data_IF_374999212880
#
_entry.id   IF_374999212880
#
_cell.length_a   1.000
_cell.length_b   1.000
_cell.length_c   1.000
_cell.angle_alpha   90.00
_cell.angle_beta   90.00
_cell.angle_gamma   90.00
#
_symmetry.space_group_name_H-M   'P 1'
#
loop_
_entity.id
_entity.type
_entity.pdbx_description
1 polymer ?
#
# COMPACT_ATOMS: atom_id res chain seq x y z
N UNK A 1 3.94 -9.51 -35.53
CA UNK A 1 2.52 -10.35 -34.93
C UNK A 1 2.36 -9.07 -33.82
N UNK A 2 1.67 -8.12 -34.22
CA UNK A 2 1.47 -7.00 -33.16
C UNK A 2 -0.08 -6.68 -32.99
N UNK A 3 -0.25 -6.47 -31.54
CA UNK A 3 -1.03 -5.52 -31.34
C UNK A 3 -2.22 -6.38 -30.97
N UNK A 4 -3.14 -7.19 -31.75
CA UNK A 4 -3.93 -8.19 -31.86
C UNK A 4 -4.14 -9.40 -30.75
N UNK A 5 -2.86 -9.37 -29.74
CA UNK A 5 -3.11 -10.23 -28.47
C UNK A 5 -3.24 -9.55 -27.33
N UNK A 6 -3.02 -8.40 -27.22
CA UNK A 6 -3.47 -7.75 -26.36
C UNK A 6 -5.05 -7.09 -26.14
N UNK A 7 -5.43 -6.77 -26.98
CA UNK A 7 -6.68 -6.41 -27.26
C UNK A 7 -7.48 -7.74 -26.72
N UNK A 8 -6.92 -8.59 -26.83
CA UNK A 8 -8.14 -9.70 -26.16
C UNK A 8 -8.08 -10.09 -24.57
N UNK A 9 -6.88 -9.22 -23.95
CA UNK A 9 -6.51 -9.80 -22.46
C UNK A 9 -7.35 -8.58 -21.50
N UNK A 10 -7.85 -7.12 -22.37
CA UNK A 10 -8.55 -5.97 -21.72
C UNK A 10 -9.78 -6.46 -22.03
N UNK A 11 -10.44 -7.72 -23.04
CA UNK A 11 -11.81 -7.96 -23.13
C UNK A 11 -11.98 -9.00 -21.97
N UNK A 12 -11.03 -9.36 -21.74
CA UNK A 12 -11.07 -10.57 -20.54
C UNK A 12 -11.25 -10.39 -18.99
N UNK A 13 -10.85 -8.69 -19.15
CA UNK A 13 -11.06 -8.34 -17.78
C UNK A 13 -12.32 -7.62 -17.75
N UNK A 14 -12.96 -7.17 -18.74
CA UNK A 14 -14.57 -6.85 -19.30
C UNK A 14 -15.53 -7.90 -18.82
N UNK A 15 -15.13 -8.79 -19.94
CA UNK A 15 -16.13 -10.26 -20.09
C UNK A 15 -16.65 -10.82 -18.83
N UNK A 16 -15.93 -10.48 -17.30
CA UNK A 16 -16.31 -10.84 -16.36
C UNK A 16 -17.37 -9.60 -15.47
N UNK A 17 -17.26 -8.87 -16.27
CA UNK A 17 -18.10 -7.40 -15.99
C UNK A 17 -19.46 -6.98 -16.25
N UNK A 18 -19.75 -7.26 -17.41
CA UNK A 18 -21.01 -7.24 -18.03
C UNK A 18 -21.61 -7.95 -19.45
N UNK A 19 -22.68 -8.19 -18.87
CA UNK A 19 -23.86 -8.96 -19.87
C UNK A 19 -24.69 -8.39 -19.24
N UNK A 20 -26.20 -8.02 -20.52
CA UNK A 20 -27.05 -7.67 -20.25
C UNK A 20 -28.29 -8.87 -20.00
N UNK A 21 -29.20 -8.63 -18.52
CA UNK A 21 -30.03 -9.67 -18.64
C UNK A 21 -31.43 -9.10 -19.25
N UNK A 22 -32.08 -9.72 -19.93
CA UNK A 22 -33.65 -9.35 -20.80
C UNK A 22 -34.53 -10.31 -20.12
N UNK A 23 -35.10 -10.69 -19.17
CA UNK A 23 -36.16 -11.04 -19.42
C UNK A 23 -37.84 -9.92 -19.12
N UNK A 24 -39.24 -10.28 -19.76
CA UNK A 24 -40.10 -9.36 -19.90
C UNK A 24 -41.06 -9.47 -18.26
N UNK A 25 -41.65 -8.49 -17.90
CA UNK A 25 -42.64 -7.99 -16.95
C UNK A 25 -44.13 -8.88 -17.19
N UNK A 26 -44.65 -9.28 -16.18
CA UNK A 26 -45.83 -9.53 -15.99
C UNK A 26 -46.44 -8.69 -14.60
N UNK A 27 -47.36 -8.51 -14.52
CA UNK A 27 -47.73 -7.62 -13.58
C UNK A 27 -49.46 -8.33 -12.98
N UNK A 28 -49.26 -7.50 -11.43
CA UNK A 28 -50.80 -6.87 -10.76
C UNK A 28 -51.13 -8.32 -10.36
N UNK A 29 -52.08 -8.15 -8.92
CA UNK A 29 -52.09 -7.49 -7.71
C UNK A 29 -52.01 -8.14 -6.00
N UNK A 30 -51.96 -7.06 -5.41
CA UNK A 30 -52.04 -7.53 -3.91
C UNK A 30 -53.25 -7.85 -3.26
N UNK A 31 -53.64 -8.53 -2.03
CA UNK A 31 -54.09 -7.72 -0.83
C UNK A 31 -53.33 -8.00 0.23
N UNK A 32 -52.90 -7.03 0.80
CA UNK A 32 -53.07 -6.64 2.54
C UNK A 32 -51.92 -6.45 3.11
N UNK A 33 -52.73 -5.09 4.03
CA UNK A 33 -51.77 -4.56 4.75
C UNK A 33 -51.59 -4.88 5.90
N UNK A 34 -50.09 -4.96 6.62
CA UNK A 34 -49.67 -5.30 7.46
C UNK A 34 -48.50 -4.35 7.92
N UNK A 35 -48.65 -3.66 8.55
CA UNK A 35 -48.05 -2.56 9.29
C UNK A 35 -46.50 -2.96 9.82
N UNK A 36 -45.53 -2.91 8.99
CA UNK A 36 -44.39 -3.20 8.92
C UNK A 36 -43.34 -1.40 9.21
N UNK A 37 -43.59 -1.44 10.54
CA UNK A 37 -42.61 -0.15 11.62
C UNK A 37 -40.95 -0.42 11.01
N UNK A 38 -40.54 -0.53 10.02
CA UNK A 38 -39.48 -0.25 9.48
C UNK A 38 -38.62 0.45 10.46
N UNK A 39 -37.61 -0.14 11.40
CA UNK A 39 -36.93 0.21 12.08
C UNK A 39 -35.73 0.43 11.22
N UNK A 40 -35.62 1.43 10.42
CA UNK A 40 -33.92 2.38 10.04
C UNK A 40 -33.95 1.60 11.29
N UNK A 41 -32.48 0.50 11.20
CA UNK A 41 -31.32 0.89 11.83
C UNK A 41 -30.47 1.67 10.81
N UNK A 42 -30.22 3.15 11.77
CA UNK A 42 -29.01 3.70 11.54
C UNK A 42 -27.84 2.97 11.15
N UNK A 43 -27.38 2.79 10.03
CA UNK A 43 -26.09 1.87 10.02
C UNK A 43 -25.25 3.13 10.99
N UNK A 44 -24.88 2.75 11.76
CA UNK A 44 -23.51 3.36 12.50
C UNK A 44 -23.19 3.63 11.69
N UNK A 45 -22.24 5.13 11.29
CA UNK A 45 -21.03 6.02 11.07
C UNK A 45 -19.60 4.72 11.13
N UNK A 46 -18.99 4.99 10.43
CA UNK A 46 -17.87 4.60 10.45
C UNK A 46 -16.59 5.36 11.34
N UNK A 47 -15.82 4.55 11.55
CA UNK A 47 -14.83 5.24 12.37
C UNK A 47 -13.80 5.27 12.25
N UNK A 48 -12.97 6.19 11.46
CA UNK A 48 -11.98 6.63 10.91
C UNK A 48 -10.92 6.37 12.13
N UNK A 49 -10.63 6.41 13.13
CA UNK A 49 -10.02 5.98 14.31
C UNK A 49 -9.43 4.63 14.42
N UNK A 50 -10.83 3.81 13.99
CA UNK A 50 -10.59 2.12 13.55
C UNK A 50 -9.86 2.19 12.36
N UNK A 51 -9.65 2.99 11.20
CA UNK A 51 -9.18 2.55 10.14
C UNK A 51 -7.74 2.10 10.68
N UNK A 52 -6.91 1.35 9.78
CA UNK A 52 -5.53 0.71 9.26
C UNK A 52 -4.62 1.40 8.24
N UNK A 53 -4.04 1.52 8.26
CA UNK A 53 -2.75 0.86 6.48
C UNK A 53 -2.30 0.48 6.78
N UNK A 54 -2.89 -0.77 6.19
CA UNK A 54 -2.58 -2.08 5.55
C UNK A 54 -1.45 -2.76 5.28
N UNK A 55 -1.28 -2.46 3.70
CA UNK A 55 -0.57 -2.79 3.00
C UNK A 55 -0.09 -1.88 1.56
N UNK A 56 0.79 -2.05 1.41
CA UNK A 56 1.29 -1.88 0.19
C UNK A 56 1.74 -2.93 -1.08
N UNK A 57 0.83 -2.92 -1.99
CA UNK A 57 0.84 -3.87 -3.09
C UNK A 57 2.42 -3.36 -4.59
N UNK A 58 2.78 -4.32 -4.79
CA UNK A 58 3.74 -4.20 -5.62
C UNK A 58 4.00 -5.40 -6.07
N UNK A 59 3.78 -5.07 -7.54
CA UNK A 59 3.85 -6.14 -8.84
C UNK A 59 5.15 -7.03 -8.83
N UNK A 60 5.55 -8.26 -8.67
CA UNK A 60 6.63 -8.81 -8.46
C UNK A 60 7.09 -9.53 -10.20
N UNK A 61 8.44 -10.21 -10.47
CA UNK A 61 8.44 -10.99 -11.63
C UNK A 61 8.46 -12.21 -11.13
N UNK A 62 9.15 -12.52 -10.40
CA UNK A 62 8.95 -14.26 -9.69
C UNK A 62 8.95 -13.87 -8.06
N UNK A 63 8.01 -14.39 -7.46
CA UNK A 63 7.77 -14.67 -6.13
C UNK A 63 8.19 -14.98 -5.37
N UNK A 64 9.65 -16.11 -5.95
CA UNK A 64 10.09 -16.70 -5.24
C UNK A 64 11.49 -15.97 -4.59
N UNK A 65 12.25 -15.41 -5.45
CA UNK A 65 12.82 -14.44 -5.15
C UNK A 65 12.59 -13.20 -4.52
N UNK A 66 11.17 -12.79 -4.64
CA UNK A 66 11.11 -11.46 -3.70
C UNK A 66 10.61 -12.03 -2.68
N UNK A 67 10.08 -13.25 -2.48
CA UNK A 67 9.68 -13.70 -0.87
C UNK A 67 10.68 -14.02 -0.06
N UNK A 68 11.83 -14.42 -0.48
CA UNK A 68 13.41 -14.53 -0.16
C UNK A 68 14.05 -13.48 0.22
N UNK A 69 14.06 -12.32 0.00
CA UNK A 69 14.57 -11.08 -0.09
C UNK A 69 13.79 -10.86 1.25
N UNK A 70 12.44 -10.60 1.11
CA UNK A 70 11.16 -9.67 2.53
C UNK A 70 11.67 -10.94 3.70
N UNK A 71 11.96 -12.04 3.37
CA UNK A 71 12.06 -13.22 4.36
C UNK A 71 13.43 -12.94 5.05
N UNK A 72 14.51 -12.12 4.24
CA UNK A 72 16.29 -12.20 4.67
C UNK A 72 15.97 -10.74 5.41
N UNK A 73 14.57 -9.76 4.97
CA UNK A 73 14.54 -8.46 6.33
C UNK A 73 14.00 -8.96 7.04
N UNK A 74 13.57 -9.82 7.09
CA UNK A 74 12.56 -10.76 9.02
C UNK A 74 11.20 -10.74 8.84
N UNK A 75 10.73 -10.20 7.46
CA UNK A 75 9.08 -10.68 7.23
C UNK A 75 8.68 -12.01 7.38
N UNK A 76 7.86 -12.66 8.11
CA UNK A 76 7.65 -13.84 7.22
C UNK A 76 5.91 -13.54 6.56
N UNK A 77 5.82 -14.92 6.26
CA UNK A 77 4.86 -15.03 4.80
C UNK A 77 3.57 -15.13 5.47
N UNK A 78 2.34 -14.24 6.14
CA UNK A 78 0.98 -13.88 6.51
C UNK A 78 0.06 -14.78 5.93
N UNK A 79 0.04 -14.75 4.82
CA UNK A 79 -0.95 -15.30 3.74
C UNK A 79 -0.56 -15.56 2.51
N UNK A 80 -1.04 -16.71 1.40
CA UNK A 80 -0.94 -16.59 -0.13
C UNK A 80 -2.33 -16.82 -0.50
N UNK A 81 -2.72 -16.16 -1.07
CA UNK A 81 -3.88 -16.23 -2.08
C UNK A 81 -3.87 -16.44 -3.56
N UNK A 82 -4.52 -17.89 -4.26
CA UNK A 82 -4.45 -18.28 -5.36
C UNK A 82 -5.32 -18.15 -5.82
N UNK A 83 -4.94 -17.82 -7.68
CA UNK A 83 -6.07 -17.18 -8.26
C UNK A 83 -5.54 -17.80 -9.84
N UNK A 84 -5.60 -19.14 -9.86
CA UNK A 84 -5.78 -20.27 -10.86
C UNK A 84 -6.02 -19.58 -12.34
N UNK A 85 -7.21 -19.60 -11.73
CA UNK A 85 -8.28 -18.83 -13.01
C UNK A 85 -8.32 -17.86 -13.86
N UNK A 86 -7.79 -16.66 -12.63
CA UNK A 86 -7.32 -15.10 -13.03
C UNK A 86 -5.69 -14.95 -13.52
N UNK A 87 -4.88 -16.09 -13.14
CA UNK A 87 -3.76 -16.25 -13.89
C UNK A 87 -2.57 -15.52 -12.72
N UNK A 88 -2.91 -15.29 -11.37
CA UNK A 88 -1.93 -14.78 -10.26
C UNK A 88 -2.26 -14.97 -9.03
N UNK A 89 -1.44 -14.89 -8.65
CA UNK A 89 -1.11 -15.31 -7.02
C UNK A 89 -0.91 -13.84 -6.28
N UNK A 90 -1.42 -13.58 -4.87
CA UNK A 90 -0.73 -12.86 -3.84
C UNK A 90 -0.49 -13.57 -2.32
N UNK A 91 0.49 -12.27 -1.90
CA UNK A 91 1.99 -12.70 -1.04
C UNK A 91 1.74 -11.98 -0.24
N UNK A 92 1.18 -11.95 1.36
CA UNK A 92 1.19 -11.07 1.94
C UNK A 92 2.34 -11.36 3.18
N UNK A 93 3.13 -10.47 2.93
CA UNK A 93 4.70 -10.15 4.12
C UNK A 93 4.80 -9.25 4.68
N UNK A 94 4.92 -9.78 6.19
CA UNK A 94 5.32 -8.42 7.27
C UNK A 94 5.99 -9.21 8.59
N UNK A 95 6.09 -8.44 9.73
CA UNK A 95 6.42 -8.93 10.64
C UNK A 95 5.54 -9.72 11.96
N UNK A 96 6.05 -10.57 12.09
CA UNK A 96 5.15 -11.69 13.20
C UNK A 96 5.78 -12.33 14.11
N UNK A 97 6.73 -11.76 14.20
CA UNK A 97 7.88 -11.69 15.87
C UNK A 97 7.12 -12.09 17.07
N UNK A 98 7.64 -12.62 18.08
CA UNK A 98 6.66 -12.25 19.31
C UNK A 98 6.79 -10.95 19.51
N UNK A 99 7.93 -10.22 19.29
CA UNK A 99 7.95 -8.91 19.49
C UNK A 99 7.23 -7.52 18.83
N UNK A 100 6.74 -8.40 17.49
CA UNK A 100 6.30 -7.47 16.41
C UNK A 100 4.57 -6.67 16.99
N UNK A 101 4.73 -5.92 16.51
CA UNK A 101 3.35 -4.78 16.83
C UNK A 101 1.69 -5.36 16.60
N UNK A 102 1.78 -6.15 15.54
CA UNK A 102 0.96 -7.19 14.92
C UNK A 102 1.10 -8.63 15.09
N UNK A 103 1.61 -8.86 15.97
CA UNK A 103 2.08 -10.22 16.26
C UNK A 103 0.61 -10.99 16.33
N UNK A 104 0.44 -12.37 15.95
CA UNK A 104 -0.57 -13.21 15.80
C UNK A 104 -2.06 -12.48 15.36
N UNK A 105 -1.73 -11.52 14.92
CA UNK A 105 -2.98 -10.81 14.23
C UNK A 105 -3.28 -11.35 12.50
N UNK A 106 -4.42 -11.61 11.84
CA UNK A 106 -4.76 -12.11 10.33
C UNK A 106 -4.41 -10.64 9.70
N UNK A 107 -4.22 -10.52 8.74
CA UNK A 107 -3.48 -10.37 6.94
C UNK A 107 -4.44 -8.57 6.99
N UNK A 108 -5.71 -8.68 7.88
CA UNK A 108 -6.19 -7.45 7.38
C UNK A 108 -6.67 -6.91 8.87
N UNK A 109 -6.39 -6.93 9.78
CA UNK A 109 -6.12 -7.12 11.52
C UNK A 109 -4.54 -6.30 11.65
N UNK A 110 -4.28 -5.56 10.89
CA UNK A 110 -2.53 -5.19 10.53
C UNK A 110 -2.19 -4.11 10.18
N UNK A 111 -1.23 -3.62 10.26
CA UNK A 111 -0.91 -2.74 9.41
C UNK A 111 0.52 -3.03 9.00
N UNK A 112 1.34 -2.36 8.04
CA UNK A 112 2.59 -2.18 7.73
C UNK A 112 3.07 -3.79 6.92
N UNK A 113 2.33 -3.62 5.95
CA UNK A 113 2.70 -5.52 5.13
C UNK A 113 2.74 -4.92 3.53
N UNK A 114 3.43 -5.66 2.89
CA UNK A 114 3.46 -5.82 1.54
C UNK A 114 3.40 -6.72 0.81
N UNK A 115 2.21 -6.42 -0.13
CA UNK A 115 1.31 -7.52 -0.90
C UNK A 115 2.24 -7.75 -2.27
N UNK A 116 2.86 -8.89 -2.48
CA UNK A 116 3.43 -9.02 -4.19
C UNK A 116 2.14 -9.49 -4.78
N UNK A 117 1.89 -9.02 -5.73
CA UNK A 117 1.22 -9.92 -7.24
C UNK A 117 1.85 -9.95 -7.66
N UNK A 118 2.07 -11.90 -8.16
CA UNK A 118 2.61 -12.40 -9.65
C UNK A 118 1.52 -12.93 -10.52
N UNK A 119 1.98 -12.13 -10.95
CA UNK A 119 1.30 -12.82 -12.89
C UNK A 119 1.39 -13.60 -13.51
N UNK A 120 1.18 -14.92 -13.30
CA UNK A 120 1.78 -16.36 -14.04
C UNK A 120 2.74 -16.04 -15.11
N UNK A 121 4.03 -16.53 -15.26
CA UNK A 121 4.52 -16.77 -16.82
C UNK A 121 5.84 -15.84 -16.41
N UNK A 122 5.26 -14.60 -15.64
CA UNK A 122 6.27 -13.01 -15.65
C UNK A 122 7.84 -13.87 -15.33
N UNK A 123 7.52 -15.09 -14.40
CA UNK A 123 9.33 -15.33 -13.65
C UNK A 123 9.90 -16.23 -14.98
N UNK A 124 9.07 -16.37 -16.12
CA UNK A 124 10.17 -17.48 -17.36
C UNK A 124 9.93 -16.36 -18.40
N UNK A 125 9.50 -15.00 -18.61
CA UNK A 125 9.91 -13.85 -19.36
C UNK A 125 11.27 -13.03 -19.02
N UNK A 126 11.91 -13.33 -20.50
CA UNK A 126 13.29 -12.67 -19.43
C UNK A 126 13.03 -11.24 -20.34
N UNK A 127 12.03 -10.67 -20.62
CA UNK A 127 11.55 -9.40 -21.56
C UNK A 127 10.40 -8.86 -20.39
N UNK A 128 10.13 -9.36 -19.57
CA UNK A 128 9.11 -8.53 -18.51
C UNK A 128 9.87 -7.57 -18.01
N UNK A 129 9.31 -6.49 -17.59
CA UNK A 129 9.88 -5.33 -16.81
C UNK A 129 8.99 -4.31 -15.92
N UNK A 130 9.78 -4.18 -14.96
CA UNK A 130 8.69 -3.81 -13.74
C UNK A 130 9.43 -2.41 -13.83
N UNK A 131 8.05 -1.08 -14.23
CA UNK A 131 8.31 -0.21 -13.56
C UNK A 131 8.54 0.49 -11.95
N UNK A 132 9.61 0.72 -11.46
CA UNK A 132 9.91 0.59 -10.19
C UNK A 132 9.41 2.14 -9.52
N UNK A 133 9.00 2.70 -10.18
CA UNK A 133 8.42 4.28 -10.25
C UNK A 133 9.41 5.24 -9.91
N UNK A 134 10.51 4.74 -10.21
CA UNK A 134 11.81 5.92 -9.98
C UNK A 134 13.33 6.44 -11.25
N UNK A 135 12.43 5.84 -12.23
CA UNK A 135 12.89 6.34 -13.54
C UNK A 135 11.44 7.38 -14.24
N UNK A 136 12.63 7.87 -15.20
CA UNK A 136 11.93 8.96 -16.43
C UNK A 136 11.31 7.95 -17.03
N UNK A 137 10.42 8.16 -17.73
CA UNK A 137 9.35 9.10 -17.53
C UNK A 137 8.44 8.61 -16.36
N UNK A 138 8.19 7.32 -15.84
CA UNK A 138 7.25 6.51 -15.63
C UNK A 138 7.35 6.51 -13.64
N UNK A 139 7.93 7.83 -13.30
CA UNK A 139 8.34 8.30 -12.07
C UNK A 139 6.96 8.47 -10.99
N UNK A 140 6.57 7.42 -9.76
CA UNK A 140 5.45 8.03 -8.97
C UNK A 140 6.06 7.47 -7.71
N UNK A 141 5.38 6.46 -7.70
CA UNK A 141 6.10 5.29 -6.53
C UNK A 141 7.46 5.55 -6.05
N UNK A 142 8.27 5.55 -4.41
CA UNK A 142 9.27 6.09 -4.03
C UNK A 142 9.89 4.65 -3.79
N UNK A 143 9.64 4.39 -2.70
CA UNK A 143 10.05 2.88 -1.97
C UNK A 143 8.98 2.77 -0.71
N UNK A 144 9.27 1.26 -0.59
CA UNK A 144 8.81 1.13 1.26
C UNK A 144 9.96 1.38 1.46
N UNK A 145 9.79 1.18 3.13
CA UNK A 145 10.88 1.09 4.18
C UNK A 145 10.92 0.59 5.18
N UNK A 146 11.99 0.06 5.96
CA UNK A 146 11.96 -1.07 6.54
C UNK A 146 13.39 -0.08 7.79
N UNK A 147 12.27 0.21 8.86
CA UNK A 147 13.06 0.40 10.42
C UNK A 147 14.09 -0.50 10.85
N UNK A 148 15.11 -0.53 11.11
CA UNK A 148 16.13 -1.27 12.04
C UNK A 148 16.66 -1.06 12.96
N UNK A 149 17.29 -1.53 13.79
CA UNK A 149 17.39 -1.46 15.35
C UNK A 149 19.21 -1.23 14.99
N UNK A 150 19.72 -1.11 14.02
CA UNK A 150 21.02 -1.45 14.04
C UNK A 150 22.11 -1.08 12.88
N UNK A 151 21.16 -0.22 12.31
CA UNK A 151 21.26 0.63 10.38
C UNK A 151 22.77 -0.15 9.59
N UNK A 152 23.99 0.11 10.48
CA UNK A 152 25.43 -0.21 10.01
C UNK A 152 25.12 -1.98 9.90
N UNK A 153 24.70 -2.43 11.35
CA UNK A 153 24.91 -3.81 10.79
C UNK A 153 23.51 -4.64 10.18
N UNK A 154 22.88 -3.82 9.96
CA UNK A 154 21.69 -4.34 8.87
C UNK A 154 22.25 -3.75 7.44
N UNK A 155 22.82 -3.01 6.96
CA UNK A 155 23.26 -2.49 5.89
C UNK A 155 24.13 -3.80 5.41
N UNK A 156 25.37 -4.09 6.53
CA UNK A 156 26.18 -4.87 6.35
C UNK A 156 25.55 -6.87 6.30
N UNK A 157 24.61 -6.76 6.52
CA UNK A 157 24.29 -8.43 6.76
C UNK A 157 23.60 -8.10 5.20
N UNK A 158 23.22 -7.23 4.87
CA UNK A 158 22.33 -7.09 3.38
C UNK A 158 23.57 -7.62 2.56
N UNK A 159 24.71 -6.36 2.46
CA UNK A 159 26.12 -6.37 1.48
C UNK A 159 26.51 -7.55 1.44
N UNK A 160 27.02 -8.67 2.75
CA UNK A 160 27.54 -10.27 3.11
C UNK A 160 26.49 -11.16 2.32
N UNK A 161 25.22 -10.53 2.41
CA UNK A 161 24.12 -11.93 1.69
C UNK A 161 24.37 -11.78 0.05
N UNK A 162 25.16 -10.53 -0.62
CA UNK A 162 25.12 -10.32 -2.24
C UNK A 162 24.00 -9.21 -2.31
N UNK A 163 23.05 -8.37 -1.94
CA UNK A 163 22.07 -7.60 -1.89
C UNK A 163 22.28 -6.35 -2.65
N UNK A 164 22.05 -5.83 -3.45
CA UNK A 164 22.31 -4.76 -4.46
C UNK A 164 21.67 -3.43 -3.73
N UNK A 165 22.34 -2.18 -3.43
CA UNK A 165 21.87 -1.23 -3.50
C UNK A 165 21.67 -0.30 -4.58
N UNK A 166 20.99 0.40 -4.26
CA UNK A 166 20.92 2.01 -5.03
C UNK A 166 21.87 2.86 -4.15
N UNK A 167 21.83 3.22 -3.17
CA UNK A 167 22.79 3.69 -2.37
C UNK A 167 22.85 3.19 -0.78
N UNK A 168 24.55 3.05 -0.43
CA UNK A 168 24.86 2.63 0.32
C UNK A 168 24.70 3.33 1.69
N UNK A 169 24.54 2.54 2.74
CA UNK A 169 25.32 3.88 3.80
C UNK A 169 26.15 4.88 4.00
N UNK A 170 26.98 4.06 3.41
CA UNK A 170 28.66 5.12 3.26
C UNK A 170 28.57 5.90 2.11
N UNK A 171 27.07 6.27 1.50
CA UNK A 171 27.52 6.99 -0.29
C UNK A 171 27.10 8.22 -0.11
N UNK A 172 26.99 8.69 -0.73
CA UNK A 172 27.14 10.48 -0.69
C UNK A 172 27.16 11.24 0.80
N UNK A 173 26.38 12.47 0.72
CA UNK A 173 25.80 13.20 2.20
C UNK A 173 25.33 12.44 2.82
N UNK A 174 24.27 11.73 2.93
CA UNK A 174 23.23 11.51 4.12
C UNK A 174 23.49 10.02 4.26
N UNK A 175 24.06 10.02 5.62
CA UNK A 175 24.67 8.83 6.29
C UNK A 175 23.92 8.05 7.19
N UNK A 176 22.62 8.65 7.17
CA UNK A 176 21.69 8.16 8.64
C UNK A 176 20.65 7.19 6.84
N UNK A 177 20.34 6.64 5.98
CA UNK A 177 20.19 6.34 5.35
C UNK A 177 20.75 5.38 4.00
N UNK A 178 20.24 4.09 3.57
CA UNK A 178 20.49 3.36 2.51
C UNK A 178 18.96 2.95 2.07
N UNK A 179 19.22 2.82 0.24
CA UNK A 179 18.69 2.52 -0.43
C UNK A 179 18.86 0.62 -0.57
N UNK A 180 18.20 -0.41 -0.41
CA UNK A 180 18.28 -1.91 -0.85
C UNK A 180 17.86 -1.65 -2.09
N UNK A 181 17.93 -2.59 -3.15
CA UNK A 181 17.00 -3.13 -4.28
C UNK A 181 16.46 -4.46 -3.94
N UNK A 182 15.62 -4.75 -3.92
CA UNK A 182 14.98 -5.49 -4.30
C UNK A 182 15.02 -6.62 -5.38
N UNK A 183 14.32 -7.30 -6.18
CA UNK A 183 14.70 -8.04 -7.29
C UNK A 183 14.19 -7.82 -7.96
N UNK A 184 13.10 -7.09 -8.11
CA UNK A 184 12.83 -6.06 -9.34
C UNK A 184 13.34 -4.95 -9.31
N UNK A 185 14.29 -4.27 -8.41
CA UNK A 185 15.02 -3.21 -8.38
C UNK A 185 13.72 -2.28 -7.72
N UNK A 186 12.48 -2.25 -7.68
CA UNK A 186 12.00 -1.40 -5.98
C UNK A 186 13.24 -1.00 -5.14
N UNK A 187 13.11 0.29 -4.61
CA UNK A 187 13.42 0.82 -3.68
C UNK A 187 12.87 0.64 -2.60
N UNK A 188 14.16 -0.34 -1.59
CA UNK A 188 13.98 -0.32 -0.17
C UNK A 188 14.62 -0.01 0.66
N UNK A 189 13.95 1.57 1.41
CA UNK A 189 15.05 2.60 2.17
C UNK A 189 14.61 1.60 3.73
N UNK A 190 16.20 1.81 3.83
CA UNK A 190 16.37 0.96 5.90
C UNK A 190 17.22 2.40 6.07
N UNK A 191 15.74 2.17 7.62
CA UNK A 191 16.65 3.46 8.44
C UNK A 191 16.87 2.77 9.78
N UNK A 192 17.22 3.81 10.77
CA UNK A 192 17.49 3.20 12.55
C UNK A 192 16.22 3.81 12.86
N UNK A 193 15.77 2.71 13.64
CA UNK A 193 14.40 3.09 14.65
C UNK A 193 14.37 4.26 15.36
N UNK A 194 15.73 5.41 15.47
CA UNK A 194 15.70 6.44 16.42
C UNK A 194 15.67 6.26 17.87
N UNK A 195 16.13 4.66 18.23
CA UNK A 195 16.20 4.82 19.65
C UNK A 195 17.62 5.08 20.19
N UNK A 196 18.82 4.93 19.14
CA UNK A 196 20.34 5.23 18.81
C UNK A 196 20.60 5.77 18.40
N UNK A 197 21.41 7.27 18.24
CA UNK A 197 22.50 8.10 17.14
C UNK A 197 23.39 6.70 16.25
N UNK A 198 23.62 6.99 15.54
CA UNK A 198 24.70 6.31 14.47
C UNK A 198 25.83 6.04 15.21
N UNK A 199 26.79 6.91 16.20
CA UNK A 199 27.60 6.81 16.78
C UNK A 199 27.44 5.53 18.03
N UNK A 200 26.93 5.43 18.77
CA UNK A 200 25.96 4.53 19.72
C UNK A 200 26.29 3.32 18.77
N UNK A 201 25.58 3.03 17.56
CA UNK A 201 25.22 2.28 16.69
C UNK A 201 26.38 1.75 16.42
N UNK A 202 27.76 2.58 15.99
CA UNK A 202 29.11 1.89 15.61
C UNK A 202 29.91 0.53 15.90
N UNK A 203 29.53 0.25 16.86
CA UNK A 203 30.30 -0.72 16.76
C UNK A 203 29.37 -1.85 17.52
N UNK A 204 28.41 -1.89 16.91
CA UNK A 204 27.36 -3.44 16.91
C UNK A 204 27.42 -3.35 15.56
N UNK A 205 27.61 -4.51 15.74
CA UNK A 205 28.11 -6.06 14.55
C UNK A 205 26.90 -6.51 13.96
N UNK A 206 25.86 -7.11 15.02
CA UNK A 206 24.72 -7.76 14.57
C UNK A 206 23.68 -6.89 14.65
N UNK A 207 22.14 -7.42 13.98
CA UNK A 207 21.05 -7.13 14.23
C UNK A 207 19.90 -7.63 14.50
N UNK A 208 18.79 -7.42 15.02
CA UNK A 208 18.16 -8.42 15.65
C UNK A 208 16.79 -8.28 14.31
N UNK A 209 16.45 -9.16 13.59
CA UNK A 209 15.50 -9.07 12.20
C UNK A 209 14.01 -9.09 12.80
N UNK A 210 14.05 -9.49 14.28
CA UNK A 210 12.62 -9.57 15.01
C UNK A 210 12.03 -7.84 15.13
N UNK A 211 13.10 -7.24 15.56
CA UNK A 211 12.94 -6.08 15.99
C UNK A 211 12.15 -4.71 14.98
N UNK A 212 12.57 -5.32 13.84
CA UNK A 212 12.27 -4.50 12.53
C UNK A 212 11.03 -4.17 12.01
N UNK A 213 10.53 -2.78 11.42
CA UNK A 213 9.10 -2.82 11.24
C UNK A 213 9.04 -2.45 9.24
N UNK A 214 8.17 -2.43 9.10
CA UNK A 214 7.74 -2.36 7.86
C UNK A 214 6.72 -0.65 7.98
N UNK A 215 8.21 0.73 7.72
CA UNK A 215 7.57 2.12 8.50
C UNK A 215 6.59 2.89 7.24
N UNK A 216 7.22 2.72 6.10
CA UNK A 216 6.24 3.69 5.17
C UNK A 216 6.37 2.87 3.95
N UNK A 217 5.36 3.61 3.13
CA UNK A 217 5.35 3.86 1.80
C UNK A 217 5.44 5.09 1.19
N UNK A 218 6.45 5.41 0.73
CA UNK A 218 6.46 6.97 -0.08
C UNK A 218 5.62 6.64 -1.49
N UNK A 219 5.34 7.82 -1.84
CA UNK A 219 4.81 7.99 -3.29
C UNK A 219 4.65 9.40 -3.94
N UNK A 220 4.90 10.08 -4.71
CA UNK A 220 5.32 11.33 -5.45
C UNK A 220 4.04 11.90 -5.30
N UNK A 221 3.52 12.61 -4.87
CA UNK A 221 2.18 13.98 -5.09
C UNK A 221 2.47 14.89 -5.65
N UNK A 222 1.20 15.05 -6.89
CA UNK A 222 1.57 16.83 -7.36
C UNK A 222 1.38 17.86 -6.82
N UNK A 223 0.62 18.16 -6.06
CA UNK A 223 -0.46 18.85 -5.11
C UNK A 223 -0.13 18.75 -4.02
N UNK A 224 0.67 18.74 -3.07
CA UNK A 224 0.22 18.56 -2.12
C UNK A 224 -0.79 18.95 -0.77
N UNK A 225 -1.28 20.07 -1.09
CA UNK A 225 -2.88 20.20 -0.12
C UNK A 225 -4.06 19.48 -0.77
N UNK A 226 -4.15 19.51 -1.79
CA UNK A 226 -5.04 18.26 -2.48
C UNK A 226 -4.71 17.10 -1.80
N UNK A 227 -3.69 16.47 -2.01
CA UNK A 227 -3.13 15.21 -1.60
C UNK A 227 -3.23 15.20 -0.06
N UNK A 228 -2.48 15.98 1.19
CA UNK A 228 -3.46 16.12 2.29
C UNK A 228 -5.02 16.10 2.39
N UNK A 229 -5.74 16.66 2.24
CA UNK A 229 -6.96 16.79 2.17
C UNK A 229 -7.55 15.29 1.88
N UNK A 230 -7.21 14.32 0.75
CA UNK A 230 -7.66 13.51 0.82
C UNK A 230 -7.30 12.55 1.65
N UNK A 231 -6.33 12.60 1.96
CA UNK A 231 -5.40 11.50 3.10
C UNK A 231 -6.23 12.27 4.60
N UNK A 232 -6.18 13.11 4.50
CA UNK A 232 -6.78 13.42 5.98
C UNK A 232 -8.11 13.68 6.12
N UNK A 233 -8.77 14.37 5.38
CA UNK A 233 -11.03 14.46 5.81
C UNK A 233 -11.41 13.89 4.51
N UNK A 234 -10.70 13.10 3.61
CA UNK A 234 -11.40 11.50 3.16
C UNK A 234 -11.30 10.19 3.71
N UNK A 235 -9.62 10.32 3.78
CA UNK A 235 -9.22 8.66 4.56
C UNK A 235 -9.19 8.86 5.96
N UNK A 236 -8.87 9.62 6.83
CA UNK A 236 -8.74 10.02 8.34
C UNK A 236 -7.69 9.85 8.88
N UNK A 237 -6.43 9.64 7.99
CA UNK A 237 -5.15 10.10 8.58
C UNK A 237 -4.88 11.45 9.08
N UNK A 238 -4.42 11.41 10.16
CA UNK A 238 -3.39 12.12 10.55
C UNK A 238 -2.19 12.65 10.06
N UNK A 239 -1.23 13.58 9.89
CA UNK A 239 -0.17 14.11 9.57
C UNK A 239 0.69 14.43 10.68
N UNK A 240 1.69 13.31 10.70
CA UNK A 240 2.04 13.00 12.09
C UNK A 240 3.85 13.64 11.93
N UNK A 241 4.22 13.68 10.94
CA UNK A 241 5.55 14.61 10.26
C UNK A 241 6.01 15.41 9.70
N UNK A 242 6.06 16.36 9.22
CA UNK A 242 6.57 17.26 8.07
C UNK A 242 8.51 17.22 8.46
N UNK A 243 8.60 17.02 6.95
CA UNK A 243 10.53 17.46 6.94
C UNK A 243 10.50 18.39 5.41
N UNK A 244 10.81 19.34 5.84
CA UNK A 244 10.56 20.56 5.01
C UNK A 244 12.66 20.60 4.30
N UNK A 245 13.15 20.12 3.08
CA UNK A 245 14.03 20.55 2.35
C UNK A 245 14.25 21.46 1.02
N UNK A 246 13.80 23.38 1.76
CA UNK A 246 13.43 24.38 0.75
C UNK A 246 15.03 24.47 -0.05
N UNK A 247 16.31 24.15 0.08
CA UNK A 247 17.37 23.97 -0.46
C UNK A 247 17.31 23.07 -1.52
N UNK A 248 17.18 21.56 -1.11
CA UNK A 248 16.81 20.94 -2.47
C UNK A 248 15.42 20.37 -2.90
N UNK A 249 14.12 21.67 -2.60
CA UNK A 249 13.03 21.67 -3.53
C UNK A 249 12.39 20.90 -3.43
N UNK A 250 12.05 19.63 -2.37
CA UNK A 250 11.35 18.77 -1.96
C UNK A 250 10.32 19.15 -0.75
N UNK A 251 10.14 18.40 -0.54
CA UNK A 251 9.09 18.75 1.48
C UNK A 251 8.25 16.60 1.27
N UNK A 252 8.77 16.27 2.51
CA UNK A 252 8.00 15.12 3.14
C UNK A 252 7.06 15.19 4.10
N UNK A 253 5.66 14.46 3.71
CA UNK A 253 4.52 14.63 5.01
C UNK A 253 4.56 13.33 4.77
N UNK A 254 4.35 12.63 6.37
CA UNK A 254 4.45 11.28 7.02
C UNK A 254 2.78 11.43 7.46
N UNK A 255 1.95 10.80 6.91
CA UNK A 255 0.89 10.62 7.62
C UNK A 255 0.35 8.97 7.97
N UNK A 256 -0.30 8.60 8.84
CA UNK A 256 -1.19 7.50 9.25
C UNK A 256 -2.62 7.45 10.34
N UNK A 257 -2.08 6.30 10.73
CA UNK A 257 -3.74 6.54 11.69
C UNK A 257 -2.95 6.15 13.36
N UNK A 258 -3.15 7.28 14.00
CA UNK A 258 -2.64 6.96 15.58
C UNK A 258 -3.37 5.58 16.21
N UNK A 259 -4.27 5.27 16.14
CA UNK A 259 -4.60 3.70 16.12
C UNK A 259 -3.95 3.42 17.65
N UNK A 260 -3.47 2.24 17.77
CA UNK A 260 -3.51 1.89 18.55
C UNK A 260 -1.75 2.15 19.46
N UNK A 261 -1.06 2.59 18.21
CA UNK A 261 0.54 2.76 17.89
C UNK A 261 0.49 4.41 18.97
N UNK A 262 -0.22 5.27 18.65
CA UNK A 262 -0.83 6.63 19.44
C UNK A 262 0.19 7.58 18.71
N UNK A 263 0.28 8.11 19.00
CA UNK A 263 1.14 9.89 18.38
C UNK A 263 2.24 9.24 19.30
N UNK A 264 3.77 10.03 18.52
CA UNK A 264 4.97 9.64 19.56
C UNK A 264 5.44 11.14 19.75
N UNK A 265 5.43 11.17 21.26
CA UNK A 265 5.69 12.48 21.69
C UNK A 265 6.94 13.12 21.46
N UNK A 266 8.03 12.59 20.96
CA UNK A 266 9.23 12.92 20.56
C UNK A 266 9.13 13.06 19.08
N UNK A 267 8.08 12.82 18.21
CA UNK A 267 7.95 13.19 16.89
C UNK A 267 8.76 12.30 15.76
N UNK A 268 9.49 11.55 16.49
CA UNK A 268 10.32 10.12 15.52
C UNK A 268 9.24 9.42 15.26
N UNK A 269 8.81 9.10 13.89
CA UNK A 269 7.59 8.48 13.26
C UNK A 269 8.27 6.86 12.96
N UNK A 270 9.95 6.82 13.21
CA UNK A 270 10.86 5.78 12.47
C UNK A 270 10.53 4.61 13.31
N UNK A 271 9.63 4.67 14.59
CA UNK A 271 9.23 3.10 14.97
C UNK A 271 7.56 2.22 14.87
N UNK A 272 7.16 3.51 13.85
CA UNK A 272 6.13 3.35 13.43
C UNK A 272 5.65 1.85 12.47
N UNK A 273 4.85 1.07 12.28
CA UNK A 273 4.30 0.38 11.04
C UNK A 273 3.31 1.61 10.47
N UNK A 274 3.22 0.69 9.31
CA UNK A 274 2.13 1.62 8.54
C UNK A 274 1.89 2.71 8.05
N UNK A 275 3.06 3.93 7.46
CA UNK A 275 2.97 4.88 7.43
C UNK A 275 3.09 5.30 5.73
N UNK A 276 2.25 6.30 5.35
CA UNK A 276 2.25 7.02 4.17
C UNK A 276 3.16 7.91 4.24
N UNK A 277 4.18 8.08 3.13
CA UNK A 277 5.07 9.46 3.29
C UNK A 277 4.83 9.67 1.78
N UNK A 278 4.52 11.44 1.58
CA UNK A 278 4.22 11.95 0.69
C UNK A 278 5.26 12.93 0.35
N UNK A 279 6.28 12.36 -0.80
CA UNK A 279 7.03 13.58 -1.18
C UNK A 279 6.47 14.22 -2.85
N UNK A 280 6.47 15.75 -1.78
CA UNK A 280 6.24 16.54 -2.89
C UNK A 280 7.39 17.81 -3.37
N UNK A 281 7.71 17.70 -4.70
CA UNK A 281 8.89 17.92 -5.31
C UNK A 281 8.20 20.06 -5.75
N UNK A 282 8.98 20.97 -5.41
CA UNK A 282 8.69 22.07 -5.30
C UNK A 282 7.89 22.44 -7.40
N UNK A 283 6.48 23.03 -7.67
CA UNK A 283 6.28 23.85 -8.47
C UNK A 283 5.48 22.52 -9.52
N UNK A 284 5.45 21.22 -9.12
CA UNK A 284 4.70 20.53 -9.94
C UNK A 284 3.48 20.66 -9.65
N UNK A 285 2.85 21.36 -8.43
CA UNK A 285 1.40 21.20 -8.70
C UNK A 285 0.62 22.99 -9.40
N UNK A 286 1.85 23.66 -10.37
CA UNK A 286 2.26 24.49 -10.95
C UNK A 286 2.24 23.79 -12.72
N UNK A 287 2.79 23.02 -12.96
CA UNK A 287 2.57 22.39 -14.39
C UNK A 287 1.27 21.30 -14.77
N UNK A 288 0.12 22.12 -15.95
CA UNK A 288 -1.02 21.50 -15.90
C UNK A 288 -0.70 20.14 -16.43
N UNK A 289 0.39 19.87 -17.21
CA UNK A 289 0.93 18.78 -18.50
C UNK A 289 1.64 17.53 -17.10
N UNK A 290 2.26 18.33 -15.88
CA UNK A 290 2.82 17.58 -15.35
C UNK A 290 1.88 16.15 -14.49
N UNK A 291 2.55 15.05 -14.53
CA UNK A 291 1.57 13.92 -13.69
C UNK A 291 2.69 12.83 -12.90
N UNK A 292 2.90 11.92 -11.94
CA UNK A 292 3.22 10.98 -11.56
C UNK A 292 2.36 9.83 -12.46
N UNK A 293 3.23 8.83 -12.23
CA UNK A 293 2.94 7.41 -13.02
C UNK A 293 2.10 6.51 -12.12
N UNK A 294 0.90 6.28 -12.10
CA UNK A 294 0.16 5.56 -10.72
C UNK A 294 0.49 4.29 -10.87
N UNK A 295 1.42 3.57 -11.30
CA UNK A 295 1.64 2.22 -11.24
C UNK A 295 0.97 1.22 -12.16
N UNK A 296 -0.07 1.76 -12.43
CA UNK A 296 -1.23 0.65 -13.07
C UNK A 296 -1.59 0.52 -14.81
N UNK A 297 -1.00 2.08 -15.03
CA UNK A 297 -0.66 2.00 -16.69
C UNK A 297 0.24 1.42 -16.88
N UNK A 298 0.59 1.22 -18.46
CA UNK A 298 1.60 0.36 -18.65
C UNK A 298 3.11 1.62 -18.58
N UNK A 299 4.58 1.27 -18.64
CA UNK A 299 4.74 -0.20 -17.93
C UNK A 299 4.05 -0.13 -16.60
N UNK A 300 3.55 -1.27 -15.90
CA UNK A 300 3.25 -1.60 -14.77
C UNK A 300 4.32 -1.77 -13.63
N UNK A 301 4.06 -1.57 -12.17
CA UNK A 301 4.71 -2.13 -11.22
C UNK A 301 3.62 -1.35 -9.58
N UNK A 302 4.14 -0.72 -8.86
CA UNK A 302 3.17 -0.53 -8.01
C UNK A 302 1.98 -0.27 -8.55
N UNK A 303 1.06 -1.12 -7.61
CA UNK A 303 -0.23 -1.65 -7.18
C UNK A 303 -1.44 -0.77 -7.11
N UNK A 304 -0.97 -0.49 -5.97
CA UNK A 304 -1.78 0.14 -4.74
C UNK A 304 -1.85 0.28 -3.27
N UNK A 305 -2.32 1.26 -2.53
CA UNK A 305 -1.86 0.84 -0.99
C UNK A 305 -3.54 0.79 -0.76
N UNK A 306 -3.55 -0.29 0.42
CA UNK A 306 -4.62 -0.88 1.36
C UNK A 306 -4.84 0.42 2.82
N UNK A 307 -5.96 0.47 2.43
CA UNK A 307 -6.69 0.85 4.28
C UNK A 307 -8.10 0.23 4.61
N UNK A 308 -7.82 -0.87 5.55
CA UNK A 308 -8.47 -1.47 6.31
C UNK A 308 -9.49 -0.84 7.35
N UNK A 309 -11.17 -0.46 7.03
CA UNK A 309 -12.00 -0.07 7.67
C UNK A 309 -12.43 -0.88 8.82
N UNK A 310 -13.58 -0.43 9.66
CA UNK A 310 -14.17 -0.87 10.59
C UNK A 310 -15.61 -1.12 10.10
N UNK A 311 -16.43 -0.93 8.71
CA UNK A 311 -17.63 -0.85 8.17
C UNK A 311 -17.04 -0.40 6.67
N UNK A 312 -17.26 -1.58 6.18
CA UNK A 312 -16.87 -1.31 4.36
C UNK A 312 -17.97 -0.59 3.62
N UNK A 313 -19.49 -0.41 4.44
CA UNK A 313 -20.83 -0.21 3.67
C UNK A 313 -20.80 1.39 4.06
N UNK A 314 -20.59 1.27 5.40
CA UNK A 314 -20.03 2.70 6.03
C UNK A 314 -19.63 3.92 5.61
N UNK A 315 -17.95 3.30 5.09
CA UNK A 315 -16.39 4.12 4.46
C UNK A 315 -17.24 4.30 3.19
N UNK A 316 -17.55 3.17 2.54
CA UNK A 316 -18.25 3.73 1.21
C UNK A 316 -19.61 5.16 1.05
N UNK A 317 -19.92 4.56 1.63
CA UNK A 317 -21.12 6.14 2.39
C UNK A 317 -20.48 7.11 2.08
N UNK A 318 -19.95 7.31 3.86
CA UNK A 318 -18.86 8.29 3.69
C UNK A 318 -18.12 8.93 2.69
N UNK A 319 -17.45 8.09 1.71
CA UNK A 319 -16.77 8.42 0.60
C UNK A 319 -17.59 9.24 -0.62
N UNK A 320 -19.03 8.60 -0.49
CA UNK A 320 -19.84 8.83 -1.67
C UNK A 320 -20.21 10.32 -1.30
N UNK A 321 -20.42 10.46 -0.02
CA UNK A 321 -20.89 11.93 0.95
C UNK A 321 -19.71 12.60 0.24
N UNK A 322 -18.69 12.38 0.50
CA UNK A 322 -17.31 13.30 0.16
C UNK A 322 -17.14 13.31 -1.49
N UNK A 323 -18.22 12.75 -2.31
CA UNK A 323 -18.09 12.71 -3.54
C UNK A 323 -16.74 12.18 -3.70
N UNK A 324 -15.91 11.41 -3.39
CA UNK A 324 -14.62 10.84 -3.74
C UNK A 324 -14.42 10.01 -4.76
N UNK A 325 -13.66 9.85 -5.50
CA UNK A 325 -13.09 9.49 -7.11
C UNK A 325 -13.51 7.90 -6.68
N UNK A 326 -13.89 7.18 -7.68
CA UNK A 326 -13.65 5.58 -6.97
C UNK A 326 -13.44 5.15 -8.60
N UNK A 327 -12.51 4.11 -8.35
CA UNK A 327 -11.69 2.87 -9.30
C UNK A 327 -12.88 1.97 -9.36
N UNK A 328 -13.26 1.24 -8.26
CA UNK A 328 -14.19 0.22 -8.41
C UNK A 328 -14.93 0.12 -6.84
N UNK A 329 -16.21 0.05 -7.10
CA UNK A 329 -17.26 0.27 -6.49
C UNK A 329 -17.65 -1.21 -5.23
N UNK A 330 -18.15 -1.59 -4.45
CA UNK A 330 -18.61 -2.32 -3.80
C UNK A 330 -19.57 -3.38 -4.83
N UNK A 331 -20.96 -1.83 -5.59
CA UNK A 331 -21.81 -2.45 -5.96
C UNK A 331 -21.07 -2.64 -7.96
N UNK A 332 -19.46 -2.87 -7.89
CA UNK A 332 -19.36 -3.13 -9.63
C UNK A 332 -18.84 -4.36 -9.64
N UNK A 333 -18.60 -5.73 -10.70
CA UNK A 333 -18.41 -6.58 -10.71
C UNK A 333 -19.05 -7.47 -9.89
N UNK A 334 -18.16 -8.63 -9.84
CA UNK A 334 -18.87 -9.96 -9.00
C UNK A 334 -17.69 -9.92 -7.80
N UNK A 335 -16.71 -9.44 -7.51
CA UNK A 335 -16.69 -8.96 -5.76
C UNK A 335 -16.95 -7.98 -5.30
N UNK A 336 -17.82 -8.14 -4.64
CA UNK A 336 -18.60 -6.86 -3.26
C UNK A 336 -18.16 -6.96 -2.17
N UNK A 337 -16.97 -7.44 -1.66
CA UNK A 337 -15.82 -7.27 -0.49
C UNK A 337 -14.84 -6.16 -0.88
N UNK A 338 -14.57 -5.43 -1.44
CA UNK A 338 -13.60 -4.89 -1.73
C UNK A 338 -14.12 -3.58 -3.24
N UNK A 339 -13.73 -2.12 -2.16
CA UNK A 339 -13.64 -1.25 -3.06
C UNK A 339 -12.08 -0.20 -3.81
N UNK A 340 -11.64 0.48 -4.65
CA UNK A 340 -10.73 1.24 -5.01
C UNK A 340 -11.21 2.72 -5.08
N UNK A 341 -10.76 3.23 -4.57
CA UNK A 341 -10.40 4.85 -4.43
C UNK A 341 -9.57 5.21 -5.70
N UNK A 342 -9.54 6.45 -5.99
CA UNK A 342 -8.37 7.15 -6.98
C UNK A 342 -8.08 8.85 -5.90
N UNK A 343 -7.02 8.34 -5.43
CA UNK A 343 -5.73 10.06 -4.91
C UNK A 343 -6.15 10.94 -6.31
N UNK A 344 -5.78 12.42 -5.42
CA UNK A 344 -5.82 13.16 -6.36
C UNK A 344 -4.85 13.17 -7.27
N UNK A 345 -3.51 12.03 -7.53
CA UNK A 345 -2.62 11.96 -8.38
C UNK A 345 -3.11 10.53 -9.45
N UNK A 346 -4.26 10.06 -8.60
CA UNK A 346 -4.82 8.84 -9.32
C UNK A 346 -3.45 7.21 -9.18
N UNK A 347 -3.54 7.24 -8.06
CA UNK A 347 -3.10 6.08 -7.44
C UNK A 347 -3.91 5.29 -6.60
N UNK A 348 -4.07 4.52 -6.93
CA UNK A 348 -5.36 3.53 -6.20
C UNK A 348 -5.18 3.44 -4.51
N UNK A 349 -6.41 3.29 -3.89
CA UNK A 349 -6.31 2.90 -2.32
C UNK A 349 -7.61 1.82 -2.25
N UNK A 350 -6.80 0.55 -2.42
CA UNK A 350 -7.93 -0.11 -1.64
C UNK A 350 -8.57 -0.07 -0.80
N UNK A 351 -9.90 -0.22 -0.08
CA UNK A 351 -10.24 -0.71 0.71
C UNK A 351 -11.32 -1.81 0.57
N UNK A 352 -10.74 -2.55 2.28
CA UNK A 352 -10.98 -3.37 2.44
C UNK A 352 -11.91 -3.68 4.32
N UNK A 353 -12.91 -4.58 4.44
CA UNK A 353 -12.99 -5.01 5.73
C UNK A 353 -12.00 -5.31 6.68
N UNK A 354 -11.68 -4.58 7.94
CA UNK A 354 -10.79 -5.19 8.80
C UNK A 354 -11.83 -6.45 9.60
N UNK A 355 -10.73 -7.64 9.49
CA UNK A 355 -11.54 -8.73 9.70
C UNK A 355 -11.90 -8.82 11.49
N UNK A 356 -11.39 -8.07 12.34
CA UNK A 356 -11.30 -7.49 13.35
C UNK A 356 -13.03 -7.40 14.15
N UNK A 357 -13.35 -6.57 13.44
CA UNK A 357 -14.79 -5.77 13.75
C UNK A 357 -16.12 -7.15 12.81
N UNK A 358 -15.59 -7.86 12.37
CA UNK A 358 -16.67 -8.44 11.47
C UNK A 358 -16.27 -10.56 12.31
N UNK A 359 -15.30 -10.65 13.01
CA UNK A 359 -14.92 -12.12 12.89
C UNK A 359 -14.83 -12.97 11.58
N UNK A 360 -14.79 -12.34 10.86
CA UNK A 360 -14.76 -13.08 9.09
C UNK A 360 -13.66 -12.62 8.31
N UNK A 361 -12.86 -13.97 7.68
CA UNK A 361 -12.10 -13.66 6.78
C UNK A 361 -12.12 -12.87 5.58
N UNK A 362 -11.34 -11.91 5.00
CA UNK A 362 -11.10 -11.62 3.86
C UNK A 362 -11.05 -12.53 2.91
N UNK A 363 -11.56 -12.88 1.79
CA UNK A 363 -11.23 -13.51 0.23
C UNK A 363 -11.02 -15.01 0.79
#
# INVERSE_FOLDING_TARGET
MSAFQALRRLRAIQSFLIRPSTAAATSVPNPTTANHTRRLATMAATKTENYKFNHTMIRVKDPKESVKFYEFLGMSLIKKLEFPEAKFDLYFLGYDSPNALSHGRTVFDREGLIELTHNYGTENDPDYRINNGNKEPHRGFGHTCISVDYIQAACKRLEDAGYKFQKRLDEGRMKYIAFALDPDGYWVEIIADGKKTLEEMAEVKTTDVSTYRMNHTMIRVKDIKKSLDFYQNTLGMSLLRTIENPEAKFNLYFLGYPGEQGIEADGITNRREGLLELTWNYGTENDENFAYHNGNDQPQGFGHICVTVDNIEAACKRFDDLQTNYKKRLTDGRMKNVAFLLDPDNYWVEVVQNERFTGQDNF
#
